data_IF_681140563429
#
_entry.id   IF_681140563429
#
_cell.length_a   1.000
_cell.length_b   1.000
_cell.length_c   1.000
_cell.angle_alpha   90.00
_cell.angle_beta   90.00
_cell.angle_gamma   90.00
#
_symmetry.space_group_name_H-M   'P 1'
#
loop_
_entity.id
_entity.type
_entity.pdbx_description
1 polymer ?
#
# COMPACT_ATOMS: atom_id res chain seq x y z
N UNK A 1 14.83 0.13 -12.47
CA UNK A 1 14.20 -0.72 -13.07
C UNK A 1 12.92 -0.46 -12.81
N UNK A 2 11.75 0.56 -13.66
CA UNK A 2 10.22 1.44 -12.93
C UNK A 2 9.61 -0.35 -13.15
N UNK A 3 8.89 -0.53 -12.12
CA UNK A 3 8.00 -1.50 -11.79
C UNK A 3 6.34 -0.76 -12.89
N UNK A 4 6.34 -1.49 -13.60
CA UNK A 4 5.24 -0.70 -14.07
C UNK A 4 4.04 -1.68 -14.18
N UNK A 5 3.11 -1.31 -13.04
CA UNK A 5 2.21 -1.90 -12.01
C UNK A 5 0.69 -1.85 -12.43
N UNK A 6 -0.03 -2.70 -13.40
CA UNK A 6 -1.70 -2.74 -13.33
C UNK A 6 -1.85 -4.17 -12.76
N UNK A 7 -2.45 -3.78 -11.13
CA UNK A 7 -2.32 -5.07 -10.37
C UNK A 7 -3.83 -5.11 -10.47
N UNK A 8 -5.00 -5.84 -11.38
CA UNK A 8 -6.69 -5.84 -10.88
C UNK A 8 -6.90 -6.43 -9.59
N UNK A 9 -6.37 -7.91 -9.38
CA UNK A 9 -6.67 -8.68 -8.25
C UNK A 9 -5.66 -8.20 -6.94
N UNK A 10 -6.10 -8.54 -5.62
CA UNK A 10 -5.49 -8.23 -4.37
C UNK A 10 -4.30 -8.97 -4.53
N UNK A 11 -4.11 -10.23 -5.04
CA UNK A 11 -3.13 -11.16 -5.31
C UNK A 11 -1.72 -10.58 -5.94
N UNK A 12 -2.25 -9.88 -6.72
CA UNK A 12 -1.41 -9.38 -7.51
C UNK A 12 -0.64 -8.17 -6.48
N UNK A 13 -1.14 -6.83 -5.97
CA UNK A 13 -0.90 -6.22 -4.73
C UNK A 13 0.05 -7.15 -3.52
N UNK A 14 -0.69 -8.48 -3.49
CA UNK A 14 0.33 -8.96 -2.27
C UNK A 14 1.73 -9.06 -2.48
N UNK A 15 1.60 -9.56 -3.71
CA UNK A 15 2.99 -10.10 -4.05
C UNK A 15 3.89 -9.26 -4.31
N UNK A 16 3.64 -8.09 -4.80
CA UNK A 16 4.18 -6.81 -5.05
C UNK A 16 4.30 -6.11 -3.80
N UNK A 17 3.81 -5.90 -2.94
CA UNK A 17 4.53 -5.15 -1.68
C UNK A 17 5.35 -6.54 -0.79
N UNK A 18 5.06 -7.97 -0.95
CA UNK A 18 5.91 -8.94 -0.50
C UNK A 18 7.29 -8.58 -1.19
N UNK A 19 7.19 -8.50 -2.58
CA UNK A 19 8.74 -8.23 -3.34
C UNK A 19 9.45 -7.09 -2.67
N UNK A 20 9.04 -5.58 -2.91
CA UNK A 20 9.02 -4.52 -2.61
C UNK A 20 9.61 -4.52 -0.93
N UNK A 21 9.22 -5.23 0.01
CA UNK A 21 9.53 -5.74 1.55
C UNK A 21 10.50 -6.70 1.56
N UNK A 22 10.79 -7.53 0.84
CA UNK A 22 12.34 -8.64 0.36
C UNK A 22 13.51 -7.57 0.53
N UNK A 23 13.10 -7.23 -0.88
CA UNK A 23 14.09 -6.46 -1.55
C UNK A 23 14.71 -5.24 -0.86
N UNK A 24 13.90 -5.05 0.14
CA UNK A 24 14.15 -3.52 0.94
C UNK A 24 14.99 -4.24 2.47
N UNK A 25 15.17 -5.95 2.60
CA UNK A 25 15.42 -6.59 3.90
C UNK A 25 14.60 -6.58 5.22
N UNK A 26 13.17 -6.50 4.29
CA UNK A 26 11.74 -7.03 5.12
C UNK A 26 11.42 -8.98 5.33
N UNK A 27 11.56 -9.69 6.27
CA UNK A 27 11.49 -11.09 5.84
C UNK A 27 9.84 -11.33 6.08
N UNK A 28 9.03 -11.93 5.57
CA UNK A 28 8.09 -11.65 6.08
C UNK A 28 7.35 -13.20 5.34
N UNK A 29 7.29 -14.04 5.57
CA UNK A 29 6.74 -15.62 5.25
C UNK A 29 5.30 -15.68 4.41
N UNK A 30 4.27 -14.77 4.79
CA UNK A 30 3.15 -14.69 3.83
C UNK A 30 2.13 -13.34 4.28
N UNK A 31 2.44 -12.08 3.39
CA UNK A 31 1.84 -10.81 3.54
C UNK A 31 0.27 -11.52 2.52
N UNK A 32 -1.06 -11.10 4.17
CA UNK A 32 -1.92 -11.25 3.11
C UNK A 32 -2.59 -10.13 3.73
N UNK A 33 -3.33 -9.22 2.28
CA UNK A 33 -3.92 -8.41 2.47
C UNK A 33 -5.68 -8.38 3.05
N UNK A 34 -6.15 -7.84 4.14
CA UNK A 34 -7.78 -8.20 4.00
C UNK A 34 -8.05 -6.63 4.30
N UNK A 35 -9.27 -6.04 3.68
CA UNK A 35 -10.10 -4.84 4.28
C UNK A 35 -11.38 -5.08 5.02
N UNK A 36 -11.05 -4.92 6.32
CA UNK A 36 -11.92 -5.41 7.79
C UNK A 36 -12.32 -3.85 8.36
N UNK A 37 -13.34 -3.88 8.89
CA UNK A 37 -13.55 -3.07 9.88
C UNK A 37 -12.63 -2.36 10.84
N UNK A 38 -12.12 -1.44 10.55
CA UNK A 38 -11.55 -1.20 12.28
C UNK A 38 -11.76 0.72 12.59
N UNK A 39 -11.35 0.46 13.62
CA UNK A 39 -11.59 2.13 14.48
C UNK A 39 -11.16 3.42 13.25
N UNK A 40 -12.01 4.36 12.91
CA UNK A 40 -12.03 5.38 11.83
C UNK A 40 -10.57 6.74 12.20
N UNK A 41 -9.97 6.20 13.28
CA UNK A 41 -8.78 6.94 13.17
C UNK A 41 -7.67 6.30 12.83
N UNK A 42 -7.71 4.91 12.41
CA UNK A 42 -6.82 3.79 11.88
C UNK A 42 -6.48 3.67 10.52
N UNK A 43 -5.89 3.75 9.58
CA UNK A 43 -5.79 3.62 8.14
C UNK A 43 -5.73 1.98 7.63
N UNK A 44 -4.47 1.35 8.69
CA UNK A 44 -4.05 0.32 8.56
C UNK A 44 -3.68 -0.26 9.59
N UNK A 45 -3.42 -2.03 9.86
CA UNK A 45 -3.29 -2.60 10.54
C UNK A 45 -1.99 -3.54 10.39
N UNK A 46 -0.81 -4.11 11.10
CA UNK A 46 -0.45 -5.27 11.01
C UNK A 46 0.17 -6.01 12.05
N UNK A 47 -0.21 -7.46 11.80
CA UNK A 47 -0.34 -7.84 13.41
C UNK A 47 1.03 -9.51 13.39
N UNK A 48 1.84 -8.90 12.10
CA UNK A 48 2.92 -9.89 11.81
C UNK A 48 2.86 -10.82 10.46
N UNK A 49 1.44 -11.11 10.15
CA UNK A 49 1.25 -11.51 9.14
C UNK A 49 0.31 -11.26 8.01
N UNK A 50 -0.85 -10.53 8.30
CA UNK A 50 -1.84 -10.35 7.93
C UNK A 50 -1.77 -8.48 8.17
N UNK A 51 -1.65 -7.81 6.83
CA UNK A 51 -2.30 -6.20 6.81
C UNK A 51 -3.97 -6.37 6.55
N UNK A 52 -4.38 -5.31 7.73
CA UNK A 52 -5.74 -5.18 7.79
C UNK A 52 -5.83 -3.60 7.53
N UNK A 53 -6.72 -3.45 5.98
CA UNK A 53 -6.53 -2.12 5.75
C UNK A 53 -8.38 -1.59 6.18
N UNK A 54 -8.70 -0.83 6.27
CA UNK A 54 -10.06 0.26 6.92
C UNK A 54 -10.80 -0.02 5.54
N UNK A 55 -11.81 -0.60 6.10
CA UNK A 55 -12.94 -0.87 4.80
C UNK A 55 -13.38 0.78 4.92
N UNK A 56 -13.94 1.56 5.72
CA UNK A 56 -14.56 2.82 5.44
C UNK A 56 -13.00 3.95 5.05
N UNK A 57 -12.26 3.62 5.15
CA UNK A 57 -11.47 4.53 4.23
C UNK A 57 -11.08 4.19 2.59
N UNK A 58 -10.93 2.66 3.06
CA UNK A 58 -10.44 2.06 1.37
C UNK A 58 -11.77 2.10 0.67
N UNK A 59 -12.95 2.39 1.29
CA UNK A 59 -13.92 2.43 0.57
C UNK A 59 -14.35 4.00 -0.24
N UNK A 60 -13.86 5.02 1.04
CA UNK A 60 -14.20 6.59 0.73
C UNK A 60 -13.11 6.67 -0.53
N UNK A 61 -11.73 6.14 -0.56
CA UNK A 61 -11.11 6.32 -1.22
C UNK A 61 -11.53 5.78 -2.73
N UNK A 62 -11.47 4.64 -3.16
CA UNK A 62 -12.25 4.09 -3.81
C UNK A 62 -13.58 4.93 -4.72
N UNK A 63 -14.32 5.36 -3.64
CA UNK A 63 -15.67 6.51 -4.66
C UNK A 63 -15.07 7.41 -5.04
N UNK A 64 -14.20 7.89 -4.63
CA UNK A 64 -13.60 9.60 -4.66
C UNK A 64 -12.63 9.24 -6.50
N UNK A 65 -11.95 8.34 -6.35
CA UNK A 65 -10.81 7.83 -8.28
C UNK A 65 -12.40 7.31 -8.42
N UNK A 66 -13.63 7.32 -8.61
CA UNK A 66 -14.19 6.18 -9.70
C UNK A 66 -14.09 4.73 -9.54
N UNK A 67 -13.51 4.28 -8.92
CA UNK A 67 -12.65 2.77 -9.05
C UNK A 67 -11.63 2.56 -10.03
N UNK A 68 -10.84 3.39 -10.06
CA UNK A 68 -9.55 3.31 -11.04
C UNK A 68 -9.06 2.41 -10.23
N UNK A 69 -8.96 1.15 -10.87
CA UNK A 69 -7.49 0.25 -10.65
C UNK A 69 -6.34 0.20 -10.52
N UNK A 70 -5.72 1.48 -10.84
CA UNK A 70 -4.60 1.89 -11.01
C UNK A 70 -4.09 2.41 -9.75
N UNK A 71 -5.70 3.43 -9.47
CA UNK A 71 -5.01 4.60 -8.16
C UNK A 71 -5.06 3.53 -6.69
N UNK A 72 -6.57 2.66 -7.03
CA UNK A 72 -6.60 1.88 -6.06
C UNK A 72 -5.51 0.89 -5.75
N UNK A 73 -5.07 0.02 -6.80
CA UNK A 73 -3.69 -0.44 -6.40
C UNK A 73 -2.92 0.40 -5.95
N UNK A 74 -2.72 1.50 -6.46
CA UNK A 74 -1.24 2.25 -5.64
C UNK A 74 -2.03 2.51 -3.90
N UNK A 75 -2.64 2.93 -3.90
CA UNK A 75 -3.27 2.74 -2.60
C UNK A 75 -2.90 1.68 -1.50
N UNK A 76 -3.73 0.59 -2.32
CA UNK A 76 -3.23 -1.14 -1.37
C UNK A 76 -1.79 -1.03 -1.27
N UNK A 77 -0.92 -0.96 -1.87
CA UNK A 77 0.41 -0.80 -2.13
C UNK A 77 1.05 -0.26 -0.92
N UNK A 78 0.46 1.28 -1.44
CA UNK A 78 0.93 2.32 -0.34
C UNK A 78 0.80 1.94 1.42
N UNK A 79 -0.60 1.48 1.87
CA UNK A 79 -0.66 1.52 2.68
C UNK A 79 -0.26 0.40 3.41
N UNK A 80 -0.39 -0.83 2.60
CA UNK A 80 0.40 -2.00 3.01
C UNK A 80 2.24 -1.79 3.44
N UNK A 81 2.81 -1.37 2.70
CA UNK A 81 4.06 -0.67 3.11
C UNK A 81 3.84 -0.43 4.49
N UNK A 82 2.85 0.89 4.75
CA UNK A 82 3.23 1.59 6.00
C UNK A 82 2.88 0.78 7.11
N UNK A 83 2.09 -0.24 6.86
CA UNK A 83 1.36 -0.98 7.80
C UNK A 83 3.00 -2.17 8.57
N UNK A 84 3.63 -2.13 8.10
CA UNK A 84 4.86 -3.05 8.09
C UNK A 84 5.87 -1.94 8.83
N UNK A 85 6.14 -0.85 7.60
CA UNK A 85 7.43 -0.17 7.94
C UNK A 85 6.94 0.52 9.59
N UNK A 86 5.79 1.20 9.49
CA UNK A 86 5.43 1.78 10.39
C UNK A 86 6.09 3.05 10.29
N UNK A 87 6.62 4.03 9.47
CA UNK A 87 7.78 5.19 9.67
C UNK A 87 7.17 5.64 8.37
N UNK A 88 6.85 6.59 7.98
CA UNK A 88 6.29 7.45 6.77
C UNK A 88 7.42 7.87 5.89
N UNK A 89 8.25 8.81 6.72
CA UNK A 89 9.84 8.98 5.97
C UNK A 89 10.06 7.46 5.26
N UNK A 90 10.69 6.98 6.00
CA UNK A 90 11.11 5.66 5.35
C UNK A 90 10.21 4.85 4.40
N UNK A 91 9.07 4.95 4.25
CA UNK A 91 8.16 4.67 3.11
C UNK A 91 8.19 5.73 2.07
N UNK A 92 8.13 6.79 2.23
CA UNK A 92 8.80 7.96 1.26
C UNK A 92 9.83 7.43 0.18
N UNK A 93 11.02 7.60 1.36
CA UNK A 93 12.20 6.67 0.41
C UNK A 93 12.02 5.76 -0.08
N UNK A 94 11.47 4.89 0.02
CA UNK A 94 10.92 3.22 -0.63
C UNK A 94 10.48 3.85 -1.88
N UNK A 95 9.46 4.54 -1.82
CA UNK A 95 8.33 4.66 -2.74
C UNK A 95 9.23 5.40 -3.92
N UNK A 96 9.66 6.10 -3.59
CA UNK A 96 10.99 7.13 -4.79
C UNK A 96 11.64 6.41 -5.16
N UNK A 97 12.15 5.53 -4.31
CA UNK A 97 13.28 4.69 -4.56
C UNK A 97 12.87 3.39 -6.05
N UNK A 98 11.97 2.80 -5.83
CA UNK A 98 10.90 2.13 -6.27
C UNK A 98 10.26 2.38 -7.77
N UNK A 99 9.37 3.56 -7.28
CA UNK A 99 8.70 3.77 -8.11
C UNK A 99 9.38 4.92 -8.99
N UNK A 100 10.22 5.74 -8.14
CA UNK A 100 10.30 6.98 -8.52
C UNK A 100 9.92 8.66 -8.48
N UNK A 101 10.37 9.78 -8.34
CA UNK A 101 10.04 10.84 -8.31
C UNK A 101 8.69 11.17 -9.44
N UNK A 102 7.58 11.53 -8.50
CA UNK A 102 6.48 11.80 -9.31
C UNK A 102 5.67 10.84 -9.86
N UNK A 103 5.95 9.23 -9.78
CA UNK A 103 4.98 8.21 -9.94
C UNK A 103 4.10 8.15 -9.29
N UNK A 104 2.93 7.03 -9.67
CA UNK A 104 1.52 7.46 -9.27
C UNK A 104 1.28 7.37 -7.97
N UNK A 105 2.19 6.22 -7.37
CA UNK A 105 2.31 5.55 -5.62
C UNK A 105 3.06 7.04 -5.07
N UNK A 106 4.12 7.73 -6.02
CA UNK A 106 4.32 8.82 -5.08
C UNK A 106 2.99 9.97 -4.58
N UNK A 107 2.67 9.84 -5.50
CA UNK A 107 1.64 10.99 -5.71
C UNK A 107 0.71 10.22 -3.98
N UNK A 108 -0.10 9.39 -4.54
CA UNK A 108 -1.02 8.35 -3.42
C UNK A 108 -0.43 8.31 -2.29
N UNK A 109 1.11 8.15 -2.16
CA UNK A 109 1.62 8.51 -0.39
C UNK A 109 1.69 9.83 0.01
N UNK A 110 1.81 11.07 -0.45
CA UNK A 110 1.69 12.39 -0.13
C UNK A 110 0.44 12.71 -0.39
N UNK A 111 -1.06 12.45 -0.83
CA UNK A 111 -2.43 12.51 -0.51
C UNK A 111 -2.64 11.94 0.67
N UNK A 112 -1.74 10.65 1.28
CA UNK A 112 -2.33 9.91 2.33
C UNK A 112 -1.75 10.55 3.59
N UNK A 113 -0.52 10.97 3.43
CA UNK A 113 0.65 11.34 4.92
C UNK A 113 0.76 12.64 4.80
N UNK A 114 0.24 13.56 3.51
CA UNK A 114 0.16 15.01 3.81
C UNK A 114 -0.04 15.69 5.54
#
# INVERSE_FOLDING_TARGET
MAIKLICREIECVEGVVRRILEENGYSLDNVKINVSDMPYNEIVRFDGSNIYINSVKFRSFATEVGGDSKLVSAYLIIVSLYAVINDKQRVRELVKKVFGDGSLESTIFNLLFS
#
